data_IF_202856374822
#
_entry.id   IF_202856374822
#
_cell.length_a   1.000
_cell.length_b   1.000
_cell.length_c   1.000
_cell.angle_alpha   90.00
_cell.angle_beta   90.00
_cell.angle_gamma   90.00
#
_symmetry.space_group_name_H-M   'P 1'
#
loop_
_entity.id
_entity.type
_entity.pdbx_description
1 polymer ?
#
# COMPACT_ATOMS: atom_id res chain seq x y z
N UNK A 1 0.66 -2.39 -2.99
CA UNK A 1 -0.79 -2.20 -3.15
C UNK A 1 -1.00 -1.30 -4.43
N UNK A 2 -1.42 -1.38 -5.35
CA UNK A 2 -1.57 -0.52 -6.71
C UNK A 2 -1.00 -0.62 -7.87
N UNK A 3 0.01 0.22 -8.37
CA UNK A 3 0.43 0.65 -9.52
C UNK A 3 -0.25 1.50 -10.88
N UNK A 4 -0.84 0.86 -11.75
CA UNK A 4 -1.96 2.08 -12.74
C UNK A 4 -2.94 2.49 -11.58
N UNK A 5 -3.70 1.60 -11.00
CA UNK A 5 -4.55 2.11 -9.92
C UNK A 5 -4.62 1.47 -8.90
N UNK A 6 -5.31 2.22 -7.58
CA UNK A 6 -5.27 1.68 -5.99
C UNK A 6 -6.94 2.21 -5.84
N UNK A 7 -7.13 1.49 -4.34
CA UNK A 7 -8.29 2.60 -3.33
C UNK A 7 -9.49 0.54 -3.57
N UNK A 8 -10.36 1.36 -4.34
CA UNK A 8 -11.86 0.59 -3.90
C UNK A 8 -12.07 0.08 -4.84
N UNK A 9 -12.73 -1.49 -4.96
CA UNK A 9 -13.19 -1.52 -6.50
C UNK A 9 -14.59 -0.57 -7.59
N UNK A 10 -14.18 -0.69 -8.62
CA UNK A 10 -14.94 0.10 -8.95
C UNK A 10 -14.90 0.01 -10.72
N UNK A 11 -15.84 0.99 -11.29
CA UNK A 11 -15.59 0.77 -13.05
C UNK A 11 -14.97 2.37 -13.76
N UNK A 12 -14.17 2.01 -13.95
CA UNK A 12 -13.49 3.55 -14.76
C UNK A 12 -13.49 3.27 -16.59
N UNK A 13 -13.60 4.55 -16.97
CA UNK A 13 -13.52 4.57 -18.12
C UNK A 13 -12.52 4.77 -19.05
N UNK A 14 -11.86 4.42 -20.35
CA UNK A 14 -10.61 4.46 -20.77
C UNK A 14 -10.50 4.68 -22.14
N UNK A 15 -9.69 5.40 -22.97
CA UNK A 15 -9.83 5.27 -24.21
C UNK A 15 -9.20 4.08 -24.90
N UNK A 16 -9.77 2.98 -26.01
CA UNK A 16 -9.00 2.19 -26.68
C UNK A 16 -8.31 2.38 -27.28
N UNK A 17 -6.87 1.47 -27.81
CA UNK A 17 -6.06 1.87 -28.73
C UNK A 17 -6.22 2.27 -30.53
N UNK A 18 -8.14 2.22 -30.54
CA UNK A 18 -8.40 2.24 -31.36
C UNK A 18 -9.44 3.56 -31.43
N UNK A 19 -9.03 4.37 -30.53
CA UNK A 19 -9.75 5.61 -30.01
C UNK A 19 -11.53 5.32 -29.47
N UNK A 20 -11.98 4.13 -29.66
CA UNK A 20 -13.18 4.36 -28.69
C UNK A 20 -13.00 4.32 -27.41
N UNK A 21 -14.49 4.08 -26.53
CA UNK A 21 -14.32 4.62 -24.92
C UNK A 21 -14.86 2.92 -24.80
N UNK A 22 -14.06 2.50 -24.07
CA UNK A 22 -14.09 1.25 -23.02
C UNK A 22 -14.22 1.20 -21.66
N UNK A 23 -14.68 0.34 -21.19
CA UNK A 23 -14.59 0.41 -19.41
C UNK A 23 -13.74 -0.87 -18.92
N UNK A 24 -13.26 -0.37 -18.12
CA UNK A 24 -12.85 -1.68 -17.38
C UNK A 24 -12.80 -1.64 -15.78
N UNK A 25 -13.32 -2.75 -15.20
CA UNK A 25 -13.22 -3.34 -13.74
C UNK A 25 -12.12 -3.21 -12.81
N UNK A 26 -12.19 -1.95 -12.00
CA UNK A 26 -11.19 -2.25 -11.36
C UNK A 26 -11.16 -3.05 -9.77
N UNK A 27 -9.88 -3.98 -9.57
CA UNK A 27 -10.21 -4.65 -8.15
C UNK A 27 -9.64 -3.40 -7.12
N UNK A 28 -9.99 -4.32 -6.15
CA UNK A 28 -9.45 -3.78 -4.46
C UNK A 28 -8.17 -3.77 -4.25
N UNK A 29 -7.25 -2.04 -4.62
CA UNK A 29 -6.36 -2.06 -4.06
C UNK A 29 -5.15 -2.14 -5.37
N UNK A 30 -5.82 -2.41 -6.71
CA UNK A 30 -5.45 -2.41 -7.82
C UNK A 30 -4.74 -3.97 -7.84
N UNK A 31 -3.93 -4.17 -9.19
CA UNK A 31 -3.14 -5.46 -9.55
C UNK A 31 -2.41 -6.43 -8.87
N UNK A 32 -1.38 -5.23 -8.48
CA UNK A 32 0.00 -5.87 -7.64
C UNK A 32 0.05 -6.85 -7.04
N UNK A 33 -1.00 -6.79 -6.26
CA UNK A 33 -1.09 -7.96 -4.76
C UNK A 33 -1.60 -9.06 -5.36
N UNK A 34 -1.60 -9.15 -6.66
CA UNK A 34 -2.39 -10.73 -7.30
C UNK A 34 -1.35 -11.14 -8.43
N UNK A 35 -0.65 -10.06 -8.82
CA UNK A 35 0.33 -10.26 -9.91
C UNK A 35 2.32 -11.44 -9.11
N UNK A 36 2.07 -12.54 -8.84
CA UNK A 36 3.75 -12.98 -8.98
C UNK A 36 4.45 -12.72 -9.50
N UNK A 37 5.33 -12.60 -8.23
CA UNK A 37 6.64 -12.50 -8.38
C UNK A 37 7.56 -13.23 -9.58
N UNK A 38 7.77 -12.42 -10.88
CA UNK A 38 8.85 -13.08 -11.85
C UNK A 38 9.98 -13.71 -11.65
N UNK A 39 10.67 -12.69 -11.01
CA UNK A 39 11.80 -13.06 -9.84
C UNK A 39 11.98 -12.42 -8.55
N UNK A 40 12.60 -13.94 -7.63
CA UNK A 40 13.08 -13.71 -5.94
C UNK A 40 14.49 -13.85 -5.82
N UNK A 41 14.99 -12.62 -5.39
CA UNK A 41 16.03 -13.04 -4.84
C UNK A 41 16.55 -12.67 -3.76
N UNK A 42 17.06 -14.16 -2.51
CA UNK A 42 17.52 -14.13 -1.00
C UNK A 42 19.26 -13.56 -0.93
N UNK A 43 19.57 -12.82 -0.44
CA UNK A 43 20.85 -12.89 0.07
C UNK A 43 20.70 -12.61 1.42
N UNK A 44 22.25 -12.91 2.01
CA UNK A 44 22.38 -12.97 3.28
C UNK A 44 23.77 -11.99 3.31
N UNK A 45 24.36 -11.09 4.10
CA UNK A 45 25.83 -10.69 3.93
C UNK A 45 26.18 -11.57 5.23
N UNK A 46 27.85 -11.89 4.12
CA UNK A 46 28.71 -12.64 5.05
C UNK A 46 29.77 -12.02 5.85
N UNK A 47 29.32 -10.68 6.19
CA UNK A 47 30.24 -10.40 7.29
C UNK A 47 28.67 -9.24 8.22
N UNK A 48 29.25 -9.06 9.45
CA UNK A 48 28.25 -8.24 10.13
C UNK A 48 27.48 -6.72 9.47
N UNK A 49 26.82 -6.52 9.64
CA UNK A 49 25.38 -6.70 10.49
C UNK A 49 24.83 -8.04 10.11
N UNK A 50 25.09 -8.72 8.78
CA UNK A 50 24.68 -9.85 8.38
C UNK A 50 23.46 -9.72 7.42
N UNK A 51 23.66 -8.40 7.00
CA UNK A 51 22.06 -8.32 6.25
C UNK A 51 21.02 -9.34 5.58
N UNK A 52 19.92 -9.59 6.16
CA UNK A 52 18.74 -10.36 4.87
C UNK A 52 18.60 -9.57 4.24
N UNK A 53 18.33 -9.85 3.23
CA UNK A 53 17.31 -9.27 1.80
C UNK A 53 16.60 -10.03 0.81
N UNK A 54 15.50 -9.85 1.05
CA UNK A 54 14.57 -10.50 -0.09
C UNK A 54 14.11 -9.61 -1.13
N UNK A 55 14.28 -9.37 -2.25
CA UNK A 55 14.21 -8.79 -3.67
C UNK A 55 13.14 -9.46 -4.82
N UNK A 56 12.19 -8.88 -4.84
CA UNK A 56 11.27 -9.65 -5.66
C UNK A 56 11.05 -8.41 -6.83
N UNK A 57 10.94 -8.92 -8.35
CA UNK A 57 10.51 -8.12 -9.60
C UNK A 57 8.87 -8.63 -9.64
N UNK A 58 8.10 -7.67 -9.94
CA UNK A 58 6.66 -8.08 -10.39
C UNK A 58 6.66 -7.00 -11.46
N UNK A 59 5.71 -7.11 -12.75
CA UNK A 59 5.49 -6.64 -13.76
C UNK A 59 4.13 -6.42 -13.84
N UNK A 60 3.82 -4.93 -14.12
CA UNK A 60 2.39 -4.76 -14.30
C UNK A 60 2.28 -4.67 -15.71
N UNK A 61 1.77 -5.60 -17.03
CA UNK A 61 2.04 -5.02 -18.13
C UNK A 61 0.61 -5.70 -19.06
N UNK A 62 0.16 -4.30 -19.78
CA UNK A 62 -0.75 -4.36 -20.60
C UNK A 62 -0.89 -3.65 -22.44
N UNK A 63 -0.77 -4.64 -23.18
CA UNK A 63 -0.16 -4.23 -24.24
C UNK A 63 -0.66 -3.25 -24.93
N UNK A 64 -1.58 -2.63 -24.69
CA UNK A 64 -2.21 -1.27 -25.40
C UNK A 64 -1.73 -0.59 -23.77
N UNK A 65 -1.21 -0.79 -23.14
CA UNK A 65 -1.67 -0.34 -21.41
C UNK A 65 0.03 -0.13 -21.06
N UNK A 66 0.14 0.20 -19.65
CA UNK A 66 1.10 0.43 -18.58
C UNK A 66 1.91 -0.77 -18.69
N UNK A 67 3.11 -0.32 -18.96
CA UNK A 67 4.23 -1.36 -18.89
C UNK A 67 5.14 -0.98 -17.45
N UNK A 68 5.19 -1.39 -16.18
CA UNK A 68 4.90 -0.70 -14.93
C UNK A 68 6.42 -2.00 -14.76
N UNK A 69 7.33 -1.91 -14.13
CA UNK A 69 8.30 -2.85 -13.38
C UNK A 69 8.23 -2.23 -12.10
N UNK A 70 8.23 -2.74 -10.88
CA UNK A 70 8.48 -2.84 -9.91
C UNK A 70 8.93 -3.67 -9.07
N UNK A 71 10.69 -2.94 -8.90
CA UNK A 71 11.55 -4.26 -7.71
C UNK A 71 11.36 -3.87 -6.07
N UNK A 72 10.74 -4.90 -5.70
CA UNK A 72 10.76 -4.93 -4.24
C UNK A 72 11.45 -5.12 -3.29
N UNK A 73 12.09 -4.51 -2.47
CA UNK A 73 13.66 -5.06 -1.61
C UNK A 73 13.00 -4.86 -0.25
N UNK A 74 13.25 -6.26 0.83
CA UNK A 74 12.77 -6.12 2.01
C UNK A 74 14.20 -6.15 2.44
N UNK A 75 14.46 -5.88 3.70
CA UNK A 75 15.82 -5.89 4.46
C UNK A 75 15.48 -5.86 5.91
N UNK A 76 16.72 -6.71 6.72
CA UNK A 76 16.52 -6.58 7.97
C UNK A 76 18.09 -6.99 8.54
N UNK A 77 18.31 -6.53 9.70
CA UNK A 77 19.73 -7.66 10.11
C UNK A 77 18.90 -8.51 11.04
N UNK A 78 19.55 -9.96 11.57
CA UNK A 78 19.13 -10.85 12.62
C UNK A 78 18.97 -9.93 14.32
N UNK A 79 18.14 -10.55 15.28
CA UNK A 79 17.88 -9.96 16.19
C UNK A 79 17.62 -8.53 15.80
N UNK A 80 17.02 -8.04 15.11
CA UNK A 80 16.28 -6.14 14.66
C UNK A 80 15.04 -7.05 14.94
N UNK A 81 14.25 -5.64 15.87
CA UNK A 81 12.72 -5.65 15.20
C UNK A 81 12.26 -4.48 14.03
N UNK A 82 13.23 -4.46 13.34
CA UNK A 82 12.45 -3.28 12.84
C UNK A 82 13.13 -4.20 11.22
N UNK A 83 12.42 -4.03 9.57
CA UNK A 83 12.45 -4.17 8.36
C UNK A 83 12.43 -2.51 7.55
N UNK A 84 13.71 -2.84 6.61
CA UNK A 84 12.91 -1.67 5.67
C UNK A 84 12.43 -2.14 4.02
N UNK A 85 11.33 -1.68 3.74
CA UNK A 85 10.91 -1.90 2.72
C UNK A 85 11.63 -0.75 1.30
N UNK A 86 12.33 -1.08 0.44
CA UNK A 86 12.88 -0.22 -0.57
C UNK A 86 12.30 -0.45 -1.87
N UNK A 87 11.42 0.05 -2.72
CA UNK A 87 10.64 -0.04 -3.76
C UNK A 87 11.54 0.95 -5.12
N UNK A 88 12.04 -0.31 -6.49
CA UNK A 88 12.21 0.86 -7.50
C UNK A 88 11.35 0.60 -8.62
N UNK A 89 10.32 1.84 -9.07
CA UNK A 89 9.41 1.32 -10.13
C UNK A 89 10.19 1.78 -11.59
N UNK A 90 9.98 1.35 -12.31
CA UNK A 90 10.49 1.48 -14.01
C UNK A 90 9.15 1.53 -14.62
N UNK A 91 9.16 2.74 -15.17
CA UNK A 91 8.26 3.11 -16.31
C UNK A 91 8.90 2.34 -17.79
N UNK A 92 8.76 1.05 -18.16
CA UNK A 92 9.44 0.15 -19.45
C UNK A 92 8.39 0.79 -20.77
N UNK A 93 7.61 1.50 -20.64
CA UNK A 93 6.89 2.14 -22.11
C UNK A 93 7.65 3.56 -22.75
N UNK A 94 6.89 3.64 -23.74
CA UNK A 94 7.73 4.61 -24.59
C UNK A 94 7.15 6.46 -23.62
N UNK A 95 5.68 6.07 -23.52
CA UNK A 95 5.05 7.35 -22.91
C UNK A 95 4.85 7.45 -21.34
N UNK A 96 4.94 8.31 -21.11
CA UNK A 96 4.85 8.42 -19.57
C UNK A 96 3.25 8.20 -19.41
N UNK A 97 3.49 7.43 -17.99
CA UNK A 97 2.75 6.59 -17.54
C UNK A 97 2.55 7.02 -16.00
N UNK A 98 1.07 7.05 -15.30
CA UNK A 98 0.24 7.64 -14.24
C UNK A 98 0.87 5.95 -13.54
N UNK A 99 1.09 6.32 -12.21
CA UNK A 99 0.68 4.92 -10.86
C UNK A 99 0.35 5.63 -10.03
N UNK A 100 -0.03 4.97 -9.28
CA UNK A 100 -0.68 4.87 -7.50
C UNK A 100 -0.16 3.36 -6.86
N UNK A 101 0.58 3.92 -5.42
CA UNK A 101 1.02 2.96 -4.92
C UNK A 101 0.37 3.51 -3.41
N UNK A 102 0.19 2.06 -2.82
CA UNK A 102 -0.47 2.31 -1.56
C UNK A 102 0.37 1.23 -0.70
N UNK A 103 1.21 1.69 1.01
CA UNK A 103 1.80 0.60 1.44
C UNK A 103 1.15 0.44 2.70
N UNK A 104 0.20 -0.71 2.29
CA UNK A 104 -0.70 -1.39 3.27
C UNK A 104 -0.20 -2.34 4.18
N UNK A 105 -0.36 -2.24 5.44
CA UNK A 105 0.06 -2.87 6.51
C UNK A 105 -1.01 -3.48 7.22
N UNK A 106 -0.69 -4.49 7.41
CA UNK A 106 -2.16 -5.20 8.70
C UNK A 106 -1.60 -5.66 9.54
N UNK A 107 -1.72 -5.35 10.68
CA UNK A 107 -1.84 -5.54 12.40
C UNK A 107 -3.02 -6.29 12.66
N UNK A 108 -2.35 -7.20 13.50
CA UNK A 108 -3.03 -7.97 14.43
C UNK A 108 -2.80 -8.27 15.59
N UNK A 109 -3.71 -9.35 16.62
CA UNK A 109 -3.03 -9.63 17.50
C UNK A 109 -1.27 -10.39 17.57
N UNK A 110 -0.96 -9.86 18.53
CA UNK A 110 -0.92 -9.38 20.06
C UNK A 110 -0.94 -7.96 19.87
N UNK A 111 -0.48 -7.39 19.00
CA UNK A 111 -0.26 -5.72 18.49
C UNK A 111 -1.75 -5.06 18.81
N UNK A 112 -2.88 -5.62 18.01
CA UNK A 112 -3.89 -5.21 18.46
C UNK A 112 -5.07 -5.56 19.05
N UNK A 113 -5.03 -5.78 20.08
CA UNK A 113 -6.10 -6.05 21.03
C UNK A 113 -7.21 -5.23 21.72
N UNK A 114 -7.53 -5.53 22.87
CA UNK A 114 -8.75 -4.56 23.04
C UNK A 114 -7.98 -3.38 24.12
N UNK A 115 -8.02 -2.23 23.80
CA UNK A 115 -7.54 -1.25 24.12
C UNK A 115 -5.65 -0.71 23.37
N UNK A 116 -5.45 -1.57 22.60
CA UNK A 116 -4.99 -1.11 22.10
C UNK A 116 -4.83 0.26 21.17
N UNK A 117 -3.74 1.25 21.27
CA UNK A 117 -4.04 2.61 20.80
C UNK A 117 -3.43 2.53 19.85
N UNK A 118 -3.57 3.89 18.97
CA UNK A 118 -2.49 4.34 17.47
C UNK A 118 -2.56 5.64 17.91
N UNK A 119 -0.87 5.93 18.19
CA UNK A 119 -0.27 7.44 18.48
C UNK A 119 0.16 7.72 17.41
N UNK A 120 -0.20 8.82 16.55
CA UNK A 120 -0.26 9.62 15.44
C UNK A 120 0.57 10.95 15.52
N UNK A 121 1.30 11.52 15.18
CA UNK A 121 1.83 13.33 15.41
C UNK A 121 0.41 13.82 14.46
N UNK A 122 -0.86 13.96 14.43
CA UNK A 122 -2.08 14.06 13.40
C UNK A 122 -2.47 15.68 13.94
N UNK A 123 -2.11 16.80 12.99
CA UNK A 123 -2.92 17.44 12.97
C UNK A 123 -4.42 17.43 12.97
N UNK A 124 -5.14 16.85 11.98
CA UNK A 124 -6.27 16.25 12.05
C UNK A 124 -6.56 15.34 11.73
N UNK A 125 -7.72 14.36 12.46
CA UNK A 125 -8.21 13.39 11.58
C UNK A 125 -9.71 13.69 11.13
N UNK A 126 -10.21 13.04 10.47
CA UNK A 126 -11.43 12.82 9.61
C UNK A 126 -12.15 11.59 9.13
N UNK A 127 -13.06 11.51 9.68
CA UNK A 127 -14.19 10.40 9.11
C UNK A 127 -14.16 9.82 7.75
N UNK A 128 -13.64 8.97 7.41
CA UNK A 128 -14.19 8.64 5.89
C UNK A 128 -15.77 8.54 5.38
N UNK A 129 -17.01 7.92 6.29
CA UNK A 129 -18.03 8.69 6.10
C UNK A 129 -18.77 8.30 7.75
N UNK A 130 -20.18 8.73 7.75
CA UNK A 130 -21.12 8.94 8.73
C UNK A 130 -21.16 7.64 9.35
N UNK A 131 -20.67 6.52 8.83
CA UNK A 131 -20.64 5.19 9.95
C UNK A 131 -19.09 5.47 10.66
N UNK A 132 -18.00 6.16 10.37
CA UNK A 132 -16.83 6.34 10.94
C UNK A 132 -17.25 7.50 11.63
N UNK A 133 -17.72 8.55 11.47
CA UNK A 133 -18.07 9.57 11.94
C UNK A 133 -18.93 9.68 13.49
N UNK A 134 -19.52 8.31 13.31
CA UNK A 134 -20.27 7.99 15.25
C UNK A 134 -18.77 7.21 16.28
N UNK A 135 -17.63 7.39 15.91
CA UNK A 135 -16.54 6.66 16.47
C UNK A 135 -15.61 7.51 16.54
N UNK A 136 -15.93 8.75 15.87
CA UNK A 136 -14.51 9.94 15.98
C UNK A 136 -13.81 9.74 17.32
N UNK A 137 -14.42 10.04 18.12
CA UNK A 137 -13.92 10.32 19.87
C UNK A 137 -13.67 9.28 19.96
N UNK A 138 -12.79 8.15 19.46
CA UNK A 138 -12.33 7.17 19.66
C UNK A 138 -11.61 6.42 18.69
N UNK A 139 -11.51 7.24 18.05
CA UNK A 139 -10.60 6.99 16.16
C UNK A 139 -9.24 5.71 16.87
N UNK A 140 -8.40 6.41 17.59
CA UNK A 140 -7.12 5.83 18.34
C UNK A 140 -7.30 4.83 18.79
N UNK A 141 -8.42 4.19 19.89
CA UNK A 141 -8.54 3.22 20.63
C UNK A 141 -9.36 1.92 19.91
N UNK A 142 -8.77 0.40 20.19
CA UNK A 142 -9.29 -0.53 19.66
C UNK A 142 -10.14 -0.98 20.42
N UNK A 143 -11.11 -1.96 19.97
CA UNK A 143 -12.20 -2.46 20.78
C UNK A 143 -12.07 -3.77 20.92
N UNK A 144 -12.67 -4.74 21.68
CA UNK A 144 -12.38 -6.14 21.43
C UNK A 144 -12.60 -6.66 20.18
N UNK A 145 -12.33 -7.62 19.36
CA UNK A 145 -12.30 -8.55 18.22
C UNK A 145 -14.31 -8.38 18.67
N UNK A 146 -15.05 -8.31 16.90
CA UNK A 146 -16.62 -8.30 17.59
C UNK A 146 -16.70 -9.17 16.10
N UNK A 147 -17.37 -10.17 16.02
CA UNK A 147 -18.17 -10.73 14.93
C UNK A 147 -19.27 -9.78 14.17
N UNK A 148 -19.22 -9.54 12.55
CA UNK A 148 -19.99 -8.87 12.06
C UNK A 148 -19.78 -7.37 12.51
N UNK A 149 -18.40 -7.11 12.46
CA UNK A 149 -17.42 -5.78 12.86
C UNK A 149 -17.99 -5.43 11.50
N UNK A 150 -18.47 -3.88 11.08
CA UNK A 150 -18.16 -3.05 9.90
C UNK A 150 -17.49 -2.03 10.02
N UNK A 151 -16.02 -2.24 8.70
CA UNK A 151 -15.03 -1.44 8.60
C UNK A 151 -15.46 0.43 9.31
N UNK A 152 -14.49 1.12 10.01
CA UNK A 152 -14.43 1.86 10.65
C UNK A 152 -12.89 2.83 10.19
N UNK A 153 -13.19 3.64 8.88
CA UNK A 153 -12.04 4.26 8.40
C UNK A 153 -11.85 5.81 8.68
N UNK A 154 -10.44 5.96 9.10
CA UNK A 154 -10.37 7.46 9.52
C UNK A 154 -9.07 7.66 8.61
N UNK A 155 -9.48 9.19 8.14
CA UNK A 155 -8.15 10.25 7.45
C UNK A 155 -7.31 10.69 8.28
N UNK A 156 -6.01 10.30 8.73
CA UNK A 156 -5.08 10.83 9.21
C UNK A 156 -4.12 12.31 8.55
N UNK A 157 -4.04 13.22 9.05
CA UNK A 157 -3.39 14.24 8.05
C UNK A 157 -2.65 14.50 9.51
N UNK A 158 -1.17 14.08 9.02
CA UNK A 158 0.28 14.63 9.94
C UNK A 158 0.32 15.52 9.82
N UNK A 159 1.00 16.12 11.28
CA UNK A 159 2.00 17.15 11.15
C UNK A 159 3.28 17.59 9.91
N UNK A 160 3.21 18.54 9.05
CA UNK A 160 4.16 18.79 8.16
C UNK A 160 5.59 19.66 8.40
N UNK A 161 6.70 19.38 8.26
CA UNK A 161 7.54 20.29 8.59
C UNK A 161 7.91 21.27 8.03
N UNK A 162 8.34 22.33 7.88
CA UNK A 162 8.09 23.76 6.88
C UNK A 162 8.69 23.17 5.39
N UNK A 163 9.41 22.11 5.32
CA UNK A 163 9.67 21.63 3.71
C UNK A 163 8.70 21.23 2.99
N UNK A 164 7.24 20.72 4.58
CA UNK A 164 6.01 19.87 3.77
C UNK A 164 5.90 18.34 3.51
N UNK A 165 7.17 17.97 4.42
CA UNK A 165 7.58 16.43 4.72
C UNK A 165 6.59 16.27 6.22
N UNK A 166 6.09 14.78 6.37
CA UNK A 166 5.43 14.44 7.30
C UNK A 166 6.39 12.86 7.74
#
# INVERSE_FOLDING_TARGET
>A
CGLEYAGHPGKDEFITNTGAKGQMDLTLHGKISNIPASEVIVTVDRQAPYTIRIRGRVDERVFFGPKLELWTEISTVPGSNTFTISDTLTNRGSEPQEFMLIYHANYGSPLLEKGARLVAAAERVAPFNDHAAKAVKTWDTYGAPKSGFVEVVFQIFPFADRQGRT
#
